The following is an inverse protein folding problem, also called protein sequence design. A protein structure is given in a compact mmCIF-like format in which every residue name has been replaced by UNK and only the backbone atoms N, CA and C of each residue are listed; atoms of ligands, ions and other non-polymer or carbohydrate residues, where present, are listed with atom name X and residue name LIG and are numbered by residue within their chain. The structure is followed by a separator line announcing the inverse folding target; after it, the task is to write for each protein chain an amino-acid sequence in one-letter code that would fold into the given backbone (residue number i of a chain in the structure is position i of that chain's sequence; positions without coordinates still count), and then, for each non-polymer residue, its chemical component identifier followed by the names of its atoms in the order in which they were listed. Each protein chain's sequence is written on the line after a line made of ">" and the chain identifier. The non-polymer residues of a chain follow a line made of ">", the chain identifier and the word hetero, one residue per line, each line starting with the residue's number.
data_IF_851576205917
#
_entry.id   IF_851576205917
#
_cell.length_a   1.000
_cell.length_b   1.000
_cell.length_c   1.000
_cell.angle_alpha   90.00
_cell.angle_beta   90.00
_cell.angle_gamma   90.00
#
_symmetry.space_group_name_H-M   'P 1'
#
loop_
_entity.id
_entity.type
_entity.pdbx_description
1 polymer ?
#
# COMPACT_ATOMS: atom_id res chain seq x y z
N UNK A 1 -26.58 -9.65 14.56
CA UNK A 1 -26.07 -9.98 13.15
C UNK A 1 -24.36 -9.80 13.35
N UNK A 2 -23.85 -10.98 13.21
CA UNK A 2 -22.28 -11.01 13.02
C UNK A 2 -22.33 -10.33 11.32
N UNK A 3 -21.07 -9.29 11.02
CA UNK A 3 -21.18 -8.93 9.67
C UNK A 3 -20.17 -10.22 8.84
N UNK A 4 -20.12 -10.37 7.63
CA UNK A 4 -19.35 -11.22 7.19
C UNK A 4 -18.25 -11.50 6.95
N UNK A 5 -17.00 -12.34 7.19
CA UNK A 5 -15.93 -11.72 7.43
C UNK A 5 -15.14 -11.00 5.96
N UNK A 6 -14.32 -10.19 6.37
CA UNK A 6 -13.87 -9.49 5.34
C UNK A 6 -12.55 -10.09 4.57
N UNK A 7 -13.02 -10.46 3.12
CA UNK A 7 -12.24 -11.30 2.54
C UNK A 7 -11.05 -11.67 2.56
N UNK A 8 -10.38 -9.89 1.89
CA UNK A 8 -8.75 -9.59 1.72
C UNK A 8 -9.22 -7.85 1.54
N UNK A 9 -9.82 -7.15 2.10
CA UNK A 9 -10.22 -5.65 1.51
C UNK A 9 -9.79 -4.86 2.86
N UNK A 10 -8.77 -3.55 2.40
CA UNK A 10 -8.92 -2.94 3.60
C UNK A 10 -9.78 -1.66 2.69
N UNK A 11 -10.39 -1.18 4.00
CA UNK A 11 -10.69 0.49 3.42
C UNK A 11 -9.82 0.99 3.26
N UNK A 12 -9.79 1.97 2.37
CA UNK A 12 -9.09 3.50 2.01
C UNK A 12 -9.91 4.25 2.02
N UNK A 13 -9.28 5.61 2.15
CA UNK A 13 -9.71 7.25 2.13
C UNK A 13 -8.75 8.06 1.58
N UNK A 14 -9.29 8.58 0.55
CA UNK A 14 -7.69 9.81 -0.10
C UNK A 14 -7.80 10.63 1.38
N UNK A 15 -6.87 11.12 1.77
CA UNK A 15 -6.81 11.83 2.39
C UNK A 15 -5.85 13.87 2.07
N UNK A 16 -5.00 12.83 0.52
CA UNK A 16 -4.61 13.99 0.01
C UNK A 16 -4.04 13.67 -1.15
N UNK A 17 -3.59 14.55 -2.22
CA UNK A 17 -3.05 14.50 -3.54
C UNK A 17 -2.75 15.72 -3.99
N UNK A 18 -1.09 15.62 -4.15
CA UNK A 18 -0.47 17.21 -4.31
C UNK A 18 0.26 16.71 -5.88
N UNK A 19 0.44 17.21 -6.56
CA UNK A 19 1.25 17.54 -7.71
C UNK A 19 3.11 17.65 -7.27
N UNK A 20 3.88 17.14 -7.41
CA UNK A 20 5.50 17.33 -7.42
C UNK A 20 6.29 18.15 -8.49
N UNK A 21 6.90 19.21 -7.59
CA UNK A 21 7.69 20.37 -8.57
C UNK A 21 8.67 19.69 -9.81
N UNK A 22 8.85 18.10 -10.06
CA UNK A 22 9.41 17.61 -10.90
C UNK A 22 8.19 16.69 -11.76
N UNK A 23 7.17 17.16 -11.96
CA UNK A 23 5.96 16.67 -12.61
C UNK A 23 5.85 15.14 -12.03
N UNK A 24 5.93 14.86 -10.79
CA UNK A 24 5.51 13.68 -9.98
C UNK A 24 4.11 14.37 -9.11
N UNK A 25 3.71 12.86 -8.61
CA UNK A 25 2.64 13.33 -8.00
C UNK A 25 3.05 12.53 -6.39
N UNK A 26 2.12 12.83 -5.56
CA UNK A 26 2.32 12.10 -4.24
C UNK A 26 0.58 11.78 -3.78
N UNK A 27 0.36 10.76 -3.18
CA UNK A 27 -1.04 10.43 -2.93
C UNK A 27 -0.56 9.79 -1.53
N UNK A 28 -1.87 10.10 -0.45
CA UNK A 28 -1.90 9.93 1.00
C UNK A 28 -3.14 9.40 1.16
N UNK A 29 -3.39 8.12 1.83
CA UNK A 29 -4.85 7.36 2.46
C UNK A 29 -4.50 6.88 3.23
N UNK A 30 -5.87 7.28 4.29
CA UNK A 30 -6.22 6.29 5.28
C UNK A 30 -6.62 5.11 5.21
N UNK A 31 -6.29 4.44 5.83
CA UNK A 31 -6.05 2.42 5.66
C UNK A 31 -7.28 1.96 7.06
N UNK A 32 -8.11 1.33 7.41
CA UNK A 32 -8.42 0.43 8.21
C UNK A 32 -8.05 -1.17 7.89
N UNK A 33 -7.23 -1.55 8.71
CA UNK A 33 -6.91 -3.23 8.82
C UNK A 33 -8.07 -3.94 10.26
N UNK A 34 -9.22 -4.07 9.36
CA UNK A 34 -9.78 -4.85 9.69
C UNK A 34 -9.73 -5.72 10.63
N UNK A 35 -9.98 -6.79 12.18
CA UNK A 35 -9.28 -7.08 12.85
C UNK A 35 -9.66 -8.29 12.16
N UNK A 36 -11.01 -8.45 11.65
CA UNK A 36 -11.46 -10.07 11.07
C UNK A 36 -10.88 -11.04 9.89
N UNK A 37 -9.84 -9.87 9.26
CA UNK A 37 -9.31 -10.73 8.53
C UNK A 37 -8.96 -11.67 8.39
N UNK A 38 -8.72 -13.11 7.43
CA UNK A 38 -8.42 -14.12 7.52
C UNK A 38 -6.74 -14.52 7.36
N UNK A 39 -6.23 -13.18 6.66
CA UNK A 39 -5.00 -13.05 6.91
C UNK A 39 -3.98 -13.17 8.16
N UNK A 40 -5.09 -13.14 9.55
CA UNK A 40 -4.73 -13.34 11.12
C UNK A 40 -4.85 -14.99 11.20
N UNK A 41 -5.32 -15.50 10.79
CA UNK A 41 -5.70 -17.05 10.99
C UNK A 41 -4.56 -17.82 10.48
N UNK A 42 -3.85 -18.19 11.85
CA UNK A 42 -3.00 -18.97 11.99
C UNK A 42 -1.36 -18.18 11.72
N UNK A 43 -1.50 -16.80 11.56
CA UNK A 43 -0.41 -15.66 11.63
C UNK A 43 -0.16 -14.75 12.64
N UNK A 44 -0.11 -14.88 13.78
CA UNK A 44 0.48 -15.77 14.70
C UNK A 44 -0.38 -16.63 15.54
N UNK A 45 -1.37 -18.23 15.68
CA UNK A 45 -1.89 -18.47 16.81
C UNK A 45 -1.38 -17.82 18.16
N UNK A 46 -1.62 -17.54 19.00
CA UNK A 46 -1.94 -16.07 20.26
C UNK A 46 -1.03 -14.77 20.05
N UNK A 47 -0.34 -14.48 18.95
CA UNK A 47 0.03 -13.34 18.72
C UNK A 47 -0.45 -12.88 17.07
N UNK A 48 -1.36 -12.29 16.98
CA UNK A 48 -1.81 -12.35 15.03
C UNK A 48 -1.35 -10.73 14.85
N UNK A 49 -0.48 -10.53 13.63
CA UNK A 49 0.25 -9.84 12.90
C UNK A 49 -0.18 -9.74 11.63
N UNK A 50 -0.12 -9.07 10.86
CA UNK A 50 -0.68 -8.54 9.32
C UNK A 50 0.24 -9.25 8.46
N UNK A 51 0.40 -10.33 7.78
CA UNK A 51 1.41 -10.93 6.99
C UNK A 51 2.03 -9.42 5.71
N UNK A 52 3.72 -9.93 5.71
CA UNK A 52 4.19 -8.54 4.80
C UNK A 52 3.33 -8.65 3.19
N UNK A 53 3.27 -9.63 2.82
CA UNK A 53 2.00 -9.85 1.54
C UNK A 53 1.01 -9.53 1.55
N UNK A 54 0.10 -9.48 2.52
CA UNK A 54 -1.03 -9.00 2.81
C UNK A 54 -0.94 -7.47 2.80
N UNK A 55 -0.07 -6.80 3.44
CA UNK A 55 0.56 -5.06 2.80
C UNK A 55 0.58 -5.16 1.38
N UNK A 56 1.42 -6.02 0.99
CA UNK A 56 2.10 -5.46 -0.40
C UNK A 56 0.66 -5.63 -1.74
N UNK A 57 0.53 -7.06 -1.94
CA UNK A 57 -0.26 -6.98 -2.68
C UNK A 57 -2.29 -6.58 -2.46
N UNK A 58 -3.13 -6.62 -1.59
CA UNK A 58 -3.94 -6.30 -1.42
C UNK A 58 -4.08 -5.25 -0.82
N UNK A 59 -3.29 -4.04 -0.92
CA UNK A 59 -3.11 -3.19 0.11
C UNK A 59 -2.33 -1.92 -1.22
N UNK A 60 -0.86 -2.22 -0.91
CA UNK A 60 0.25 -1.13 -1.34
C UNK A 60 -0.40 -1.47 -2.94
N UNK A 61 0.17 -2.64 -3.45
CA UNK A 61 0.10 -2.71 -5.26
C UNK A 61 -1.53 -2.48 -5.36
N UNK A 62 -2.64 -2.38 -4.98
CA UNK A 62 -4.08 -2.08 -5.32
C UNK A 62 -4.28 -0.77 -5.52
N UNK A 63 -3.67 -0.08 -4.43
CA UNK A 63 -3.54 1.45 -4.53
C UNK A 63 -2.95 2.07 -5.26
N UNK A 64 -1.80 1.56 -5.68
CA UNK A 64 -0.98 2.10 -6.79
C UNK A 64 -1.43 2.12 -8.08
N UNK A 65 -2.00 0.83 -8.32
CA UNK A 65 -2.89 0.86 -9.65
C UNK A 65 -4.38 1.49 -9.91
N UNK A 66 -4.67 2.01 -8.78
CA UNK A 66 -5.74 2.93 -8.71
C UNK A 66 -5.49 4.48 -8.98
N UNK A 67 -4.31 4.65 -7.94
CA UNK A 67 -3.56 5.94 -8.30
C UNK A 67 -3.13 6.00 -9.68
N UNK A 68 -2.78 5.23 -10.60
CA UNK A 68 -1.61 5.50 -11.29
C UNK A 68 -2.11 4.18 -12.25
N UNK A 69 -3.41 4.14 -13.02
CA UNK A 69 -4.09 3.19 -13.53
C UNK A 69 -2.60 3.20 -15.08
N UNK A 70 -2.25 4.26 -15.50
CA UNK A 70 -1.05 3.64 -16.87
C UNK A 70 0.21 3.24 -16.26
N UNK A 71 0.46 2.24 -15.22
CA UNK A 71 1.37 1.56 -14.47
C UNK A 71 1.08 0.31 -15.28
N UNK A 72 1.51 -0.95 -15.76
CA UNK A 72 1.54 -1.92 -15.98
C UNK A 72 1.46 -2.75 -14.63
N UNK A 73 1.41 -4.25 -14.93
CA UNK A 73 2.31 -5.04 -13.89
C UNK A 73 3.25 -4.70 -13.45
N UNK A 74 3.52 -4.88 -11.90
CA UNK A 74 4.86 -4.44 -11.13
C UNK A 74 6.06 -5.42 -11.45
N UNK A 75 7.16 -5.08 -11.81
CA UNK A 75 7.87 -5.58 -11.71
C UNK A 75 9.75 -6.46 -10.75
N UNK A 76 9.24 -5.54 -9.79
CA UNK A 76 10.43 -5.10 -8.85
C UNK A 76 10.22 -4.18 -7.11
N UNK A 77 10.23 -5.27 -6.03
CA UNK A 77 9.94 -4.87 -5.10
C UNK A 77 11.51 -4.76 -4.97
N UNK A 78 12.05 -3.05 -4.77
CA UNK A 78 13.25 -2.36 -3.62
C UNK A 78 13.82 -1.95 -2.53
N UNK A 79 14.43 -1.87 -1.74
CA UNK A 79 14.39 -1.27 -0.67
C UNK A 79 13.23 -1.57 0.67
N UNK A 80 12.65 -2.70 0.30
CA UNK A 80 11.16 -3.39 1.47
C UNK A 80 12.27 -2.96 2.41
N UNK A 81 11.26 -2.02 3.70
CA UNK A 81 11.88 -2.75 4.71
C UNK A 81 10.66 -2.86 5.96
N UNK A 82 10.33 -4.58 6.76
CA UNK A 82 9.58 -4.45 7.94
C UNK A 82 9.93 -3.77 9.26
N UNK A 83 9.60 -2.31 9.65
CA UNK A 83 9.93 -1.55 10.65
C UNK A 83 9.09 -2.42 11.66
N UNK A 84 7.67 -2.31 11.67
CA UNK A 84 7.09 -2.68 12.92
C UNK A 84 6.04 -3.15 12.21
N UNK A 85 5.16 -3.81 13.57
CA UNK A 85 4.09 -5.43 13.14
C UNK A 85 2.94 -4.51 12.97
N UNK A 86 2.10 -4.62 12.35
CA UNK A 86 0.34 -4.39 11.92
C UNK A 86 -0.04 -5.56 12.86
N UNK A 87 -1.12 -5.03 13.67
CA UNK A 87 -2.19 -5.76 14.23
C UNK A 87 -3.34 -5.93 13.86
N UNK A 88 -4.09 -6.61 14.35
CA UNK A 88 -5.87 -6.62 13.83
C UNK A 88 -6.46 -5.19 14.49
N UNK A 89 -6.98 -4.12 13.43
CA UNK A 89 -7.89 -3.30 14.23
C UNK A 89 -6.82 -1.85 14.02
N UNK A 90 -5.55 -2.25 13.40
CA UNK A 90 -4.52 -1.19 13.20
C UNK A 90 -5.38 -0.18 12.37
N UNK A 91 -5.42 1.45 12.40
CA UNK A 91 -5.13 2.50 12.08
C UNK A 91 -3.84 2.77 11.20
N UNK A 92 -4.12 3.15 10.03
CA UNK A 92 -2.52 3.41 8.94
C UNK A 92 -2.84 4.19 8.38
N UNK A 93 -1.93 5.08 7.67
CA UNK A 93 -1.61 6.25 6.47
C UNK A 93 -0.43 5.03 5.38
N UNK A 94 -1.17 4.93 4.57
CA UNK A 94 -0.33 4.56 3.04
C UNK A 94 -0.46 6.33 2.32
N UNK A 95 1.55 6.48 1.82
CA UNK A 95 1.87 7.46 1.24
C UNK A 95 2.21 6.47 0.33
N UNK A 96 1.91 7.27 -0.62
CA UNK A 96 2.84 6.94 -2.20
C UNK A 96 3.02 7.59 -2.60
N UNK A 97 4.41 8.46 -3.80
CA UNK A 97 5.04 8.65 -4.54
C UNK A 97 5.53 8.61 -5.31
N UNK A 98 5.21 9.12 -6.84
CA UNK A 98 5.78 8.88 -8.01
C UNK A 98 6.60 10.34 -8.80
N UNK A 99 7.72 9.67 -8.45
CA UNK A 99 8.80 10.92 -8.63
C UNK A 99 8.24 11.42 -10.54
N UNK A 100 8.78 12.77 -10.68
CA UNK A 100 8.88 12.52 -12.40
C UNK A 100 7.53 12.38 -13.20
N UNK A 101 6.90 11.47 -13.05
CA UNK A 101 5.51 10.41 -13.67
C UNK A 101 6.27 9.25 -14.06
N UNK A 102 7.51 8.87 -13.62
CA UNK A 102 8.23 7.67 -13.99
C UNK A 102 7.61 6.47 -13.57
N UNK A 103 8.40 5.43 -13.89
CA UNK A 103 8.16 3.82 -13.23
C UNK A 103 8.57 3.03 -12.23
N UNK A 104 8.80 4.31 -11.12
CA UNK A 104 9.28 4.15 -9.68
C UNK A 104 8.05 4.56 -9.06
N UNK A 105 7.16 3.82 -7.81
CA UNK A 105 6.55 4.41 -7.20
C UNK A 105 7.32 3.99 -5.51
N UNK A 106 7.52 4.99 -4.92
CA UNK A 106 8.21 4.89 -3.67
C UNK A 106 6.75 5.01 -2.25
N UNK A 107 6.78 3.69 -1.48
CA UNK A 107 5.79 3.29 -0.45
C UNK A 107 6.31 3.33 0.55
N UNK A 108 5.22 4.47 1.66
CA UNK A 108 5.59 4.07 3.16
C UNK A 108 4.34 3.67 3.90
N UNK A 109 3.83 3.24 5.10
CA UNK A 109 2.90 2.68 5.61
C UNK A 109 3.43 3.03 6.90
N UNK A 110 2.57 3.51 7.63
CA UNK A 110 2.58 3.99 9.21
C UNK A 110 1.83 4.24 9.71
N UNK A 111 1.83 4.24 11.31
CA UNK A 111 0.96 4.13 12.04
C UNK A 111 1.32 5.07 13.09
N UNK A 112 0.54 6.09 13.77
CA UNK A 112 0.82 7.31 14.52
C UNK A 112 2.31 7.93 13.91
N UNK A 113 2.53 8.27 12.93
CA UNK A 113 3.75 8.63 12.01
C UNK A 113 4.94 7.49 12.31
N UNK A 114 4.80 6.52 12.67
CA UNK A 114 6.05 5.48 12.60
C UNK A 114 6.41 4.29 11.91
N UNK A 115 6.53 4.31 10.68
CA UNK A 115 6.72 3.33 10.06
C UNK A 115 6.94 1.94 10.63
N UNK A 116 5.27 1.37 9.74
CA UNK A 116 5.06 0.12 9.67
C UNK A 116 6.34 -1.19 8.48
N UNK A 117 6.25 -0.21 7.24
CA UNK A 117 6.70 -0.92 6.44
C UNK A 117 7.17 0.29 5.35
N UNK A 118 7.89 0.41 4.48
CA UNK A 118 8.38 1.02 3.34
C UNK A 118 9.32 0.46 2.08
N UNK A 119 9.79 0.51 0.98
CA UNK A 119 9.88 0.26 -0.28
C UNK A 119 9.73 1.50 -1.46
N UNK A 120 10.02 0.40 -2.47
CA UNK A 120 10.07 0.99 -4.00
C UNK A 120 9.29 -0.34 -4.87
N UNK A 121 8.65 -0.01 -5.50
CA UNK A 121 7.96 -0.84 -6.57
C UNK A 121 8.23 0.07 -7.92
N UNK A 122 9.26 -1.06 -8.58
CA UNK A 122 9.01 -0.67 -10.18
C UNK A 122 8.41 -1.74 -11.19
N UNK A 123 8.11 -0.51 -12.35
CA UNK A 123 7.04 -0.92 -12.84
C UNK A 123 7.68 -0.86 -14.66
N UNK A 124 7.43 -1.28 -15.54
CA UNK A 124 7.50 -0.94 -16.60
C UNK A 124 7.69 0.03 -17.17
N UNK A 125 8.58 0.47 -18.12
CA UNK A 125 8.70 1.89 -18.40
C UNK A 125 7.18 2.66 -18.86
N UNK A 126 6.43 3.94 -19.01
CA UNK A 126 5.04 3.92 -19.49
C UNK A 126 5.45 3.88 -21.19
N UNK A 127 4.27 3.21 -21.37
CA UNK A 127 4.07 3.42 -23.17
C UNK A 127 4.40 4.54 -23.65
N UNK A 128 4.81 4.56 -24.64
CA UNK A 128 5.60 5.77 -25.58
C UNK A 128 3.99 6.37 -25.65
N UNK A 129 3.87 7.70 -25.87
CA UNK A 129 2.53 8.56 -25.87
C UNK A 129 2.27 8.07 -27.96
N UNK A 130 0.92 7.48 -28.26
CA UNK A 130 0.58 6.94 -29.80
C UNK A 130 1.00 8.62 -30.54
N UNK A 131 1.43 8.54 -30.98
CA UNK A 131 1.83 10.02 -31.97
C UNK A 131 0.17 10.00 -33.00
#
# INVERSE_FOLDING_TARGET
>A
MSAPPLRRRFPTRELAREALADGGERVELAVEVPAEMLYFDGHFPGFPILPGVAQLAPLILHEIARAWPDLGAPRRLSRLKWRQPVFPGASLQLHLERPGGGPQVRFRLTREGRACSEGVVEFPPPAPAAA
#
